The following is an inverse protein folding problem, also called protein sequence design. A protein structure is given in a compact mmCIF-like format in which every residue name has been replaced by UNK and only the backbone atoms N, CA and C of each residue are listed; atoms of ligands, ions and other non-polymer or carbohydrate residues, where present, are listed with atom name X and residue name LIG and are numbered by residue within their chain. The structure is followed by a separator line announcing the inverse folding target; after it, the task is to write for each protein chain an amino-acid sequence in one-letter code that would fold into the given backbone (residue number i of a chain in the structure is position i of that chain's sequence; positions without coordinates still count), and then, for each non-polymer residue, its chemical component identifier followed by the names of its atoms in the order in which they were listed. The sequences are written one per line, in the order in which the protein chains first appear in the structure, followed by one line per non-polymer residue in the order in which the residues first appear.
data_IF_439441028144
#
_entry.id   IF_439441028144
#
_cell.length_a   1.000
_cell.length_b   1.000
_cell.length_c   1.000
_cell.angle_alpha   90.00
_cell.angle_beta   90.00
_cell.angle_gamma   90.00
#
_symmetry.space_group_name_H-M   'P 1'
#
loop_
_entity.id
_entity.type
_entity.pdbx_description
1 polymer ?
#
# COMPACT_ATOMS: atom_id res chain seq x y z
N UNK A 1 6.29 87.23 37.23
CA UNK A 1 7.52 86.55 36.27
C UNK A 1 7.83 85.24 36.25
N UNK A 2 7.72 84.71 35.34
CA UNK A 2 7.99 83.61 34.19
C UNK A 2 6.91 82.57 34.47
N UNK A 3 6.45 81.88 33.65
CA UNK A 3 5.82 80.83 33.33
C UNK A 3 6.33 79.04 33.16
N UNK A 4 5.86 78.32 33.78
CA UNK A 4 6.34 77.17 33.59
C UNK A 4 5.02 75.95 32.86
N UNK A 5 5.17 75.92 31.62
CA UNK A 5 4.16 75.24 31.08
C UNK A 5 4.74 73.79 31.37
N UNK A 6 3.82 72.65 32.12
CA UNK A 6 3.53 71.42 31.43
C UNK A 6 3.08 70.42 30.54
N UNK A 7 4.09 70.17 29.85
CA UNK A 7 3.62 69.44 28.91
C UNK A 7 3.15 67.83 29.61
N UNK A 8 1.91 67.69 28.65
CA UNK A 8 1.24 66.18 29.04
C UNK A 8 2.04 65.21 28.07
N UNK A 9 2.94 64.12 28.92
CA UNK A 9 3.55 62.94 27.78
C UNK A 9 2.26 61.87 28.20
N UNK A 10 1.76 61.79 26.70
CA UNK A 10 0.51 60.92 26.35
C UNK A 10 1.65 59.34 26.03
N UNK A 11 1.23 58.40 27.26
CA UNK A 11 1.51 57.34 26.76
C UNK A 11 0.28 56.36 25.85
N UNK A 12 1.14 56.19 24.47
CA UNK A 12 0.08 55.06 23.81
C UNK A 12 0.46 53.87 24.16
N UNK A 13 -0.37 53.00 24.72
CA UNK A 13 -0.73 51.76 25.18
C UNK A 13 -0.41 50.80 23.93
N UNK A 14 1.03 50.38 23.66
CA UNK A 14 0.67 49.80 22.29
C UNK A 14 0.04 47.85 22.88
N UNK A 15 -0.76 48.00 22.35
CA UNK A 15 -1.57 46.56 22.46
C UNK A 15 -0.56 45.80 21.69
N UNK A 16 0.03 44.69 22.03
CA UNK A 16 1.01 43.51 21.31
C UNK A 16 0.15 42.75 21.05
N UNK A 17 -0.52 42.45 19.59
CA UNK A 17 -1.17 41.68 18.91
C UNK A 17 -0.58 40.23 18.93
N UNK A 18 -0.95 39.23 20.52
CA UNK A 18 -0.57 38.25 20.32
C UNK A 18 -1.33 37.37 19.47
N UNK A 19 -0.59 36.95 18.09
CA UNK A 19 -1.52 36.09 16.77
C UNK A 19 -0.97 35.04 17.65
N UNK A 20 -2.42 33.91 18.32
CA UNK A 20 -1.95 32.63 18.50
C UNK A 20 -1.54 32.25 16.97
N UNK A 21 -0.25 31.56 16.98
CA UNK A 21 -0.06 30.61 15.70
C UNK A 21 -0.71 29.47 16.61
N UNK A 22 -1.63 28.91 15.62
CA UNK A 22 -1.98 27.24 16.06
C UNK A 22 -1.01 26.49 15.68
N UNK A 23 -0.34 25.61 16.98
CA UNK A 23 0.69 24.76 16.53
C UNK A 23 -0.24 23.29 15.86
N UNK A 24 -0.07 23.37 14.63
CA UNK A 24 -0.97 22.50 13.80
C UNK A 24 -0.35 21.23 14.49
N UNK A 25 -1.11 20.35 15.26
CA UNK A 25 -0.67 18.84 15.37
C UNK A 25 0.09 18.11 14.58
N UNK A 26 0.97 17.37 14.26
CA UNK A 26 1.92 16.71 13.86
C UNK A 26 0.91 15.76 13.09
N UNK A 27 0.83 15.14 11.68
CA UNK A 27 0.07 14.56 11.01
C UNK A 27 1.01 13.29 10.34
N UNK A 28 0.31 12.04 10.18
CA UNK A 28 0.84 11.12 9.75
C UNK A 28 1.47 11.51 8.13
N UNK A 29 2.46 11.42 7.59
CA UNK A 29 2.50 11.46 6.35
C UNK A 29 2.27 10.27 5.15
N UNK A 30 1.86 9.15 5.77
CA UNK A 30 1.63 8.15 4.87
C UNK A 30 0.06 8.24 4.04
N UNK A 31 -0.35 8.15 3.12
CA UNK A 31 -1.16 8.74 2.55
C UNK A 31 -1.56 10.06 3.06
N UNK A 32 -1.18 11.04 2.90
CA UNK A 32 -1.26 12.25 3.67
C UNK A 32 -2.07 13.39 2.21
N UNK A 33 -2.98 14.67 2.93
CA UNK A 33 -3.48 15.07 2.04
C UNK A 33 -4.90 14.27 0.89
N UNK A 34 -5.37 14.80 -0.12
CA UNK A 34 -6.68 14.53 -0.58
C UNK A 34 -6.38 14.04 -1.99
N UNK A 35 -5.43 13.95 -2.69
CA UNK A 35 -4.44 13.53 -4.20
C UNK A 35 -5.71 12.16 -3.78
N UNK A 36 -6.02 11.60 -5.12
CA UNK A 36 -6.76 10.31 -5.18
C UNK A 36 -5.69 9.25 -5.58
N UNK A 37 -5.40 8.43 -4.59
CA UNK A 37 -4.68 7.10 -4.74
C UNK A 37 -4.35 6.77 -6.31
N UNK A 38 -2.79 6.22 -6.90
CA UNK A 38 -3.10 5.28 -8.27
C UNK A 38 -2.95 4.36 -8.26
N UNK A 39 -3.52 2.92 -8.02
CA UNK A 39 -3.09 1.19 -7.99
C UNK A 39 -2.79 1.40 -8.93
N UNK A 40 -1.45 0.62 -8.98
CA UNK A 40 -0.82 -0.51 -10.29
C UNK A 40 -0.19 -1.89 -9.73
N UNK A 41 -1.24 -2.56 -10.86
CA UNK A 41 -1.12 -4.06 -10.85
C UNK A 41 0.35 -4.40 -11.44
N UNK A 42 1.19 -4.64 -10.68
CA UNK A 42 2.25 -4.70 -10.92
C UNK A 42 2.97 -6.68 -10.74
N UNK A 43 3.57 -7.28 -11.82
CA UNK A 43 4.12 -8.56 -11.95
C UNK A 43 5.17 -8.54 -10.52
N UNK A 44 4.43 -10.05 -9.92
CA UNK A 44 5.63 -10.50 -9.24
C UNK A 44 5.84 -12.19 -9.34
N UNK A 45 6.50 -12.54 -10.82
CA UNK A 45 6.83 -13.38 -11.36
C UNK A 45 8.65 -13.51 -11.30
N UNK A 46 9.05 -14.21 -10.84
CA UNK A 46 10.60 -14.23 -11.09
C UNK A 46 11.37 -13.37 -12.34
N UNK A 47 10.60 -13.10 -13.51
CA UNK A 47 11.03 -13.24 -14.54
C UNK A 47 10.78 -11.35 -14.81
N UNK A 48 9.65 -10.66 -13.91
CA UNK A 48 9.83 -9.38 -13.60
C UNK A 48 10.23 -8.93 -12.31
N UNK A 49 11.54 -9.56 -12.20
CA UNK A 49 11.93 -8.62 -10.92
C UNK A 49 13.54 -8.37 -11.18
N UNK A 50 13.79 -7.53 -10.66
CA UNK A 50 13.47 -6.57 -9.96
C UNK A 50 12.39 -5.44 -10.58
N UNK A 51 11.51 -5.07 -9.51
CA UNK A 51 9.90 -4.27 -10.35
C UNK A 51 10.64 -3.01 -9.74
N UNK A 52 9.90 -1.65 -10.57
CA UNK A 52 10.14 -0.74 -10.42
C UNK A 52 8.71 0.20 -9.59
N UNK A 53 8.93 0.83 -8.78
CA UNK A 53 8.37 1.97 -7.92
C UNK A 53 7.69 1.11 -6.55
N UNK A 54 7.83 0.08 -6.62
CA UNK A 54 7.74 -0.63 -4.91
C UNK A 54 8.43 0.56 -3.84
N UNK A 55 9.71 0.74 -4.21
CA UNK A 55 10.41 1.43 -2.86
C UNK A 55 9.81 2.91 -2.60
N UNK A 56 8.82 3.30 -3.59
CA UNK A 56 8.06 4.87 -3.60
C UNK A 56 6.41 4.70 -3.11
N UNK A 57 6.25 3.12 -3.15
CA UNK A 57 4.65 2.61 -2.83
C UNK A 57 4.29 3.33 -1.52
N UNK A 58 3.41 4.15 -1.22
CA UNK A 58 2.93 3.75 0.17
C UNK A 58 2.39 2.66 1.11
N UNK A 59 1.42 2.05 -0.03
CA UNK A 59 0.88 0.53 0.69
C UNK A 59 0.47 -0.17 -0.55
N UNK A 60 0.82 -1.54 0.01
CA UNK A 60 0.85 -2.53 -1.21
C UNK A 60 0.34 -3.44 -1.07
N UNK A 61 -0.90 -4.38 -1.90
CA UNK A 61 -1.12 -5.43 -1.29
C UNK A 61 -0.94 -6.35 -2.22
N UNK A 62 -0.63 -7.52 -1.62
CA UNK A 62 -0.22 -9.05 -2.04
C UNK A 62 -1.49 -10.24 -2.06
N UNK A 63 -1.41 -10.39 -3.11
CA UNK A 63 -2.83 -11.60 -3.24
C UNK A 63 -1.89 -12.54 -4.29
N UNK A 64 -2.63 -13.94 -3.89
CA UNK A 64 -2.15 -15.12 -4.88
C UNK A 64 -3.18 -15.20 -5.78
N UNK A 65 -1.93 -15.42 -7.02
CA UNK A 65 -2.87 -15.82 -8.69
C UNK A 65 -2.83 -17.36 -8.84
N UNK A 66 -3.02 -16.92 -10.63
CA UNK A 66 -2.79 -18.59 -11.16
C UNK A 66 -1.36 -19.09 -11.13
N UNK A 67 -1.40 -19.91 -10.77
CA UNK A 67 -0.32 -21.14 -10.87
C UNK A 67 0.51 -21.04 -9.67
N UNK A 68 -0.11 -20.17 -8.60
CA UNK A 68 0.21 -20.30 -6.84
C UNK A 68 1.61 -18.86 -7.51
N UNK A 69 1.40 -18.00 -8.42
CA UNK A 69 1.79 -16.75 -8.49
C UNK A 69 1.45 -15.50 -7.53
N UNK A 70 1.35 -14.66 -7.07
CA UNK A 70 1.53 -13.25 -6.51
C UNK A 70 1.47 -12.17 -7.78
N UNK A 71 0.70 -11.52 -7.03
CA UNK A 71 0.38 -10.27 -7.72
C UNK A 71 0.72 -9.14 -6.60
N UNK A 72 1.39 -8.04 -6.87
CA UNK A 72 1.34 -6.79 -5.86
C UNK A 72 0.47 -5.98 -6.60
N UNK A 73 -0.26 -5.21 -5.77
CA UNK A 73 -1.30 -3.91 -5.93
C UNK A 73 -0.60 -2.85 -5.23
N UNK A 74 0.23 -1.77 -6.17
CA UNK A 74 0.99 -0.75 -5.26
C UNK A 74 0.51 0.67 -5.34
N UNK A 75 0.20 1.30 -4.29
CA UNK A 75 -0.90 2.69 -3.95
C UNK A 75 0.04 3.13 -4.21
N UNK A 76 0.30 4.49 -4.69
CA UNK A 76 0.75 5.76 -4.59
C UNK A 76 -0.15 6.86 -4.56
N UNK A 77 1.02 7.67 -4.10
CA UNK A 77 0.20 9.18 -4.11
C UNK A 77 1.58 10.27 -4.56
N UNK A 78 0.95 11.24 -5.75
CA UNK A 78 2.14 12.63 -5.20
C UNK A 78 3.03 11.90 -5.93
N UNK A 79 3.35 10.43 -6.47
CA UNK A 79 5.17 10.41 -7.11
C UNK A 79 5.21 10.28 -8.06
N UNK A 80 6.44 11.13 -8.26
CA UNK A 80 6.99 11.23 -9.83
C UNK A 80 7.97 10.13 -10.29
N UNK A 81 7.78 9.03 -10.71
CA UNK A 81 8.43 8.19 -11.19
C UNK A 81 8.29 7.82 -12.91
N UNK A 82 10.04 7.58 -13.49
CA UNK A 82 10.15 7.34 -14.91
C UNK A 82 9.60 6.23 -15.14
N UNK A 83 9.69 5.48 -14.64
CA UNK A 83 9.19 3.50 -14.57
C UNK A 83 8.20 3.56 -13.69
N UNK A 84 7.43 2.60 -13.62
CA UNK A 84 6.55 1.92 -12.77
C UNK A 84 6.03 0.41 -13.52
N UNK A 85 6.49 -0.74 -13.08
CA UNK A 85 5.84 -2.13 -13.19
C UNK A 85 7.13 -3.45 -13.67
N UNK A 86 7.08 -4.21 -14.28
CA UNK A 86 6.18 -4.64 -14.61
C UNK A 86 5.02 -4.81 -14.55
N UNK A 87 3.88 -4.55 -15.68
CA UNK A 87 2.39 -4.67 -15.35
C UNK A 87 1.93 -5.44 -15.68
N UNK A 88 0.62 -5.60 -15.05
CA UNK A 88 0.18 -7.43 -15.13
C UNK A 88 -1.61 -6.76 -15.38
N UNK A 89 -2.35 -8.09 -15.45
CA UNK A 89 -3.60 -8.27 -16.17
C UNK A 89 -4.57 -8.32 -14.25
N UNK A 90 -5.36 -7.40 -14.35
CA UNK A 90 -6.44 -7.14 -13.16
C UNK A 90 -6.94 -8.38 -13.00
N UNK A 91 -7.14 -8.69 -11.69
CA UNK A 91 -8.10 -9.54 -11.19
C UNK A 91 -8.77 -9.29 -10.09
N UNK A 92 -10.66 -9.90 -10.15
CA UNK A 92 -11.64 -9.13 -9.80
C UNK A 92 -11.58 -9.18 -8.14
N UNK A 93 -10.74 -9.41 -7.44
CA UNK A 93 -10.40 -9.16 -6.17
C UNK A 93 -9.75 -8.09 -5.61
N UNK A 94 -8.87 -7.76 -6.60
CA UNK A 94 -7.92 -6.75 -6.24
C UNK A 94 -8.46 -5.42 -6.28
N UNK A 95 -9.77 -5.50 -7.39
CA UNK A 95 -10.79 -4.78 -7.35
C UNK A 95 -11.32 -3.64 -6.09
N UNK A 96 -11.91 -4.95 -5.23
CA UNK A 96 -12.50 -4.38 -3.38
C UNK A 96 -11.19 -3.79 -3.09
N UNK A 97 -10.33 -3.41 -3.05
CA UNK A 97 -8.88 -2.89 -2.59
C UNK A 97 -8.51 -1.69 -3.30
N UNK A 98 -8.97 -1.42 -4.70
CA UNK A 98 -8.95 -0.44 -5.26
C UNK A 98 -9.55 0.35 -5.22
N UNK A 99 -11.28 -0.22 -5.05
CA UNK A 99 -12.61 0.43 -4.41
C UNK A 99 -11.85 0.98 -3.13
N UNK A 100 -11.42 0.65 -1.78
CA UNK A 100 -11.79 0.76 -0.62
C UNK A 100 -10.83 2.14 -0.34
N UNK A 101 -9.72 2.20 -1.35
CA UNK A 101 -8.67 3.39 -1.50
C UNK A 101 -9.28 4.35 -1.88
N UNK A 102 -10.61 4.67 -2.79
CA UNK A 102 -10.79 5.35 -4.19
C UNK A 102 -10.24 5.28 -5.12
N UNK A 103 -9.13 4.61 -5.53
CA UNK A 103 -8.14 4.75 -6.23
C UNK A 103 -8.33 5.13 -7.83
N UNK A 104 -7.63 5.26 -8.56
CA UNK A 104 -7.40 5.13 -9.90
C UNK A 104 -6.49 3.89 -10.60
N UNK A 105 -7.79 2.94 -11.01
CA UNK A 105 -6.92 1.20 -11.32
C UNK A 105 -5.64 1.49 -12.34
N UNK A 106 -4.44 1.10 -12.72
CA UNK A 106 -3.87 0.86 -13.32
C UNK A 106 -3.31 -0.79 -13.94
N UNK A 107 -3.24 -1.11 -14.84
CA UNK A 107 -3.17 -2.57 -15.31
C UNK A 107 -2.76 -2.65 -16.65
N UNK A 108 -2.45 -4.08 -16.54
CA UNK A 108 -1.87 -4.35 -18.14
C UNK A 108 -2.56 -5.61 -18.76
N UNK A 109 -3.87 -5.42 -19.30
CA UNK A 109 -4.95 -6.68 -19.09
C UNK A 109 -5.80 -6.99 -18.33
N UNK A 110 -6.70 -8.25 -18.57
CA UNK A 110 -7.70 -8.48 -16.93
C UNK A 110 -8.33 -10.15 -17.70
N UNK A 111 -9.13 -10.46 -16.69
CA UNK A 111 -9.21 -11.53 -16.59
C UNK A 111 -10.73 -11.16 -17.23
N UNK A 112 -11.81 -12.08 -17.75
CA UNK A 112 -12.94 -11.91 -18.01
C UNK A 112 -14.18 -11.16 -16.80
N UNK A 113 -14.05 -11.73 -15.84
CA UNK A 113 -14.58 -11.47 -14.65
C UNK A 113 -13.86 -9.91 -13.74
N UNK A 114 -12.79 -9.84 -14.07
CA UNK A 114 -12.48 -8.45 -13.79
C UNK A 114 -12.79 -7.21 -14.77
N UNK A 115 -13.22 -7.11 -16.13
CA UNK A 115 -13.46 -6.70 -17.18
C UNK A 115 -15.11 -6.39 -16.78
N UNK A 116 -15.98 -7.16 -16.27
CA UNK A 116 -17.02 -7.11 -16.08
C UNK A 116 -17.64 -6.21 -14.75
N UNK A 117 -16.36 -6.25 -13.70
CA UNK A 117 -16.73 -6.31 -12.37
C UNK A 117 -16.49 -4.61 -12.62
N UNK A 118 -15.16 -4.35 -13.38
CA UNK A 118 -14.38 -3.31 -13.56
C UNK A 118 -16.13 -2.01 -14.24
N UNK A 119 -16.32 -2.49 -15.59
CA UNK A 119 -17.25 -1.69 -15.77
C UNK A 119 -19.13 -1.89 -14.91
N UNK A 120 -19.20 -2.95 -13.90
CA UNK A 120 -20.28 -3.12 -13.29
C UNK A 120 -20.18 -2.00 -11.71
N UNK A 121 -18.74 -1.79 -11.65
CA UNK A 121 -18.71 -1.02 -10.21
C UNK A 121 -18.16 0.33 -10.65
N UNK A 122 -17.85 0.47 -11.43
CA UNK A 122 -17.53 1.99 -12.29
C UNK A 122 -16.38 2.23 -11.86
N UNK A 123 -15.35 1.46 -11.67
CA UNK A 123 -14.33 1.81 -11.32
C UNK A 123 -13.34 2.33 -12.46
N UNK A 124 -12.71 3.74 -11.79
CA UNK A 124 -11.86 4.28 -13.24
C UNK A 124 -10.42 3.79 -13.28
N UNK A 125 -10.56 3.16 -14.49
CA UNK A 125 -9.59 2.52 -14.94
C UNK A 125 -8.64 2.83 -15.75
N UNK A 126 -7.62 1.83 -16.13
CA UNK A 126 -6.73 2.75 -16.92
C UNK A 126 -6.03 0.99 -17.52
N UNK A 127 -6.15 0.60 -18.73
CA UNK A 127 -5.83 -0.52 -19.22
C UNK A 127 -5.07 -0.10 -20.49
N UNK A 128 -3.44 -0.44 -19.93
CA UNK A 128 -2.54 -0.41 -21.06
C UNK A 128 -2.83 -1.01 -22.54
N UNK A 129 -3.22 -2.50 -22.51
CA UNK A 129 -3.58 -2.91 -23.35
C UNK A 129 -4.18 -2.31 -24.60
N UNK A 130 -5.25 -0.55 -24.61
CA UNK A 130 -6.29 -0.23 -24.83
C UNK A 130 -5.17 1.48 -25.40
N UNK A 131 -4.24 1.30 -24.89
CA UNK A 131 -3.68 2.62 -24.73
C UNK A 131 -2.08 2.65 -26.12
N UNK A 132 -1.92 3.26 -26.31
CA UNK A 132 -0.84 3.76 -27.03
C UNK A 132 0.36 3.27 -26.93
N UNK A 133 1.12 2.61 -27.52
CA UNK A 133 2.53 2.76 -27.23
C UNK A 133 3.49 3.86 -26.52
N UNK A 134 2.87 5.12 -26.60
CA UNK A 134 3.69 6.21 -26.32
C UNK A 134 3.41 6.14 -24.55
N UNK A 135 2.23 5.92 -23.97
CA UNK A 135 1.89 6.06 -22.29
C UNK A 135 2.18 4.60 -22.47
N UNK A 136 2.18 3.61 -22.53
CA UNK A 136 2.53 1.67 -22.37
C UNK A 136 3.69 1.67 -23.07
N UNK A 137 4.89 0.75 -22.30
CA UNK A 137 5.85 0.83 -23.69
C UNK A 137 6.13 -0.69 -22.62
N UNK A 138 7.27 -1.24 -23.76
CA UNK A 138 7.86 -3.01 -23.60
C UNK A 138 9.39 -2.61 -23.08
N UNK A 139 9.80 -2.70 -22.09
CA UNK A 139 11.21 -2.38 -21.76
C UNK A 139 11.86 -3.86 -22.29
N UNK A 140 12.95 -3.41 -23.53
CA UNK A 140 13.61 -4.44 -24.17
C UNK A 140 14.93 -5.19 -23.36
N UNK A 141 14.52 -4.86 -22.34
CA UNK A 141 15.91 -5.67 -21.22
C UNK A 141 15.49 -6.89 -20.77
N UNK A 142 14.02 -7.02 -21.05
CA UNK A 142 13.06 -8.17 -20.79
C UNK A 142 11.96 -8.79 -21.73
N UNK A 143 11.10 -9.92 -21.36
CA UNK A 143 10.84 -11.01 -22.65
C UNK A 143 9.68 -10.58 -22.37
N UNK A 144 8.34 -10.44 -22.93
CA UNK A 144 6.57 -10.65 -22.54
C UNK A 144 6.76 -11.82 -21.93
N UNK A 145 5.68 -11.69 -21.12
CA UNK A 145 4.86 -10.92 -20.65
C UNK A 145 5.08 -9.59 -19.48
N UNK A 146 6.55 -10.43 -18.92
CA UNK A 146 6.84 -9.57 -17.96
C UNK A 146 7.94 -8.16 -17.84
N UNK A 147 7.41 -7.27 -19.15
CA UNK A 147 8.08 -6.04 -19.71
C UNK A 147 7.02 -5.44 -19.68
N UNK A 148 6.01 -5.03 -19.42
CA UNK A 148 5.33 -3.88 -20.01
C UNK A 148 5.27 -2.48 -18.32
N UNK A 149 5.33 -1.72 -18.89
CA UNK A 149 5.70 -0.37 -18.03
C UNK A 149 5.42 0.56 -18.80
N UNK A 150 5.01 1.90 -17.46
CA UNK A 150 4.52 3.18 -17.97
C UNK A 150 5.47 4.32 -16.80
N UNK A 151 5.29 5.18 -16.81
CA UNK A 151 5.47 6.61 -15.73
C UNK A 151 4.74 7.39 -15.19
N UNK A 152 4.87 7.70 -14.15
CA UNK A 152 3.57 8.72 -13.85
C UNK A 152 3.16 9.87 -14.84
N UNK A 153 4.48 10.41 -15.49
CA UNK A 153 3.55 11.54 -16.54
C UNK A 153 2.51 11.21 -17.50
N UNK A 154 2.80 9.24 -17.74
CA UNK A 154 2.04 9.04 -18.81
C UNK A 154 0.22 8.61 -18.49
N UNK A 155 0.50 8.83 -17.01
CA UNK A 155 -0.47 8.32 -16.32
C UNK A 155 -1.41 9.57 -16.47
N UNK A 156 -0.66 10.42 -15.71
CA UNK A 156 -1.01 11.97 -15.28
C UNK A 156 -2.00 12.26 -16.50
N UNK A 157 -1.03 11.93 -17.84
CA UNK A 157 -2.06 12.41 -18.95
C UNK A 157 -3.00 11.57 -19.56
N UNK A 158 -3.21 10.42 -19.03
CA UNK A 158 -4.68 9.72 -19.39
C UNK A 158 -5.41 10.35 -18.24
N UNK A 159 -4.92 10.47 -17.08
CA UNK A 159 -6.37 10.75 -16.23
C UNK A 159 -6.63 12.02 -16.79
N UNK A 160 -5.96 12.86 -17.24
CA UNK A 160 -6.35 14.83 -17.53
C UNK A 160 -7.40 14.22 -19.08
N UNK A 161 -6.78 13.13 -19.82
CA UNK A 161 -7.99 12.55 -20.82
C UNK A 161 -8.91 12.72 -21.11
N UNK A 162 -9.06 11.77 -20.07
CA UNK A 162 -10.16 10.62 -19.27
C UNK A 162 -11.14 11.39 -18.19
N UNK A 163 -10.89 12.41 -18.25
CA UNK A 163 -11.56 13.48 -16.67
C UNK A 163 -11.86 12.86 -15.72
N UNK A 164 -10.62 12.00 -15.00
CA UNK A 164 -11.08 11.48 -13.73
C UNK A 164 -10.93 12.59 -12.57
N UNK A 165 -11.29 12.27 -11.51
CA UNK A 165 -11.16 13.45 -10.25
C UNK A 165 -9.71 12.29 -9.97
N UNK A 166 -9.10 13.72 -9.64
CA UNK A 166 -7.75 13.83 -9.04
C UNK A 166 -7.80 13.93 -7.42
N UNK A 167 -9.20 14.01 -6.52
CA UNK A 167 -9.09 14.22 -5.28
C UNK A 167 -9.81 13.42 -4.78
N UNK A 168 -9.68 12.69 -3.39
CA UNK A 168 -10.61 11.70 -2.67
C UNK A 168 -10.55 12.63 -1.61
N UNK A 169 -12.31 12.25 -1.12
CA UNK A 169 -12.52 12.64 0.40
C UNK A 169 -12.44 11.31 1.43
N UNK A 170 -12.54 10.06 0.89
CA UNK A 170 -11.81 8.85 1.59
C UNK A 170 -10.98 9.46 2.33
N UNK A 171 -10.68 8.99 3.60
CA UNK A 171 -9.58 8.42 4.41
C UNK A 171 -8.53 7.49 4.13
N UNK A 172 -7.48 7.35 4.71
CA UNK A 172 -6.83 6.03 4.40
C UNK A 172 -7.41 4.67 5.21
N UNK A 173 -7.28 3.65 4.43
CA UNK A 173 -7.35 2.64 5.06
C UNK A 173 -7.09 2.40 6.51
N UNK A 174 -6.29 2.26 6.24
CA UNK A 174 -5.21 2.47 7.68
C UNK A 174 -5.41 3.15 9.01
N UNK A 175 -5.70 3.32 9.89
CA UNK A 175 -5.58 4.44 11.19
C UNK A 175 -3.73 4.86 11.47
N UNK A 176 -3.53 5.34 10.56
CA UNK A 176 -1.49 6.10 10.69
C UNK A 176 -1.81 6.88 11.78
N UNK A 177 -0.67 6.85 12.37
CA UNK A 177 -0.53 7.72 14.02
C UNK A 177 0.56 7.94 13.62
N UNK A 178 1.00 8.90 14.00
CA UNK A 178 2.30 9.84 14.39
C UNK A 178 3.23 9.12 15.60
N UNK A 179 2.57 8.81 16.74
CA UNK A 179 3.30 8.58 18.05
C UNK A 179 3.66 6.89 17.66
N UNK A 180 4.44 6.68 18.05
CA UNK A 180 5.50 5.27 18.03
C UNK A 180 4.32 4.19 18.19
N UNK A 181 3.59 2.86 17.70
CA UNK A 181 2.74 2.16 18.00
C UNK A 181 4.00 0.81 18.17
N UNK A 182 4.30 0.70 19.77
CA UNK A 182 4.86 -0.58 20.32
C UNK A 182 3.71 -1.61 21.00
N UNK A 183 4.27 -2.97 20.20
CA UNK A 183 3.19 -3.82 20.40
C UNK A 183 3.63 -4.63 21.40
N UNK A 184 2.54 -4.77 22.68
CA UNK A 184 2.89 -5.82 23.90
C UNK A 184 3.09 -6.95 24.01
N UNK A 185 3.74 -7.84 24.65
CA UNK A 185 3.59 -9.27 25.11
C UNK A 185 5.31 -9.75 25.28
N UNK A 186 5.37 -11.12 25.94
CA UNK A 186 6.38 -11.29 26.06
C UNK A 186 6.88 -12.32 24.86
N UNK A 187 5.94 -13.33 24.29
CA UNK A 187 6.11 -14.25 23.04
C UNK A 187 5.78 -13.83 21.66
N UNK A 188 5.57 -12.98 21.71
CA UNK A 188 5.19 -11.98 20.15
C UNK A 188 6.36 -11.49 19.11
N UNK A 189 7.30 -12.12 19.38
CA UNK A 189 8.66 -11.36 18.78
C UNK A 189 8.30 -11.61 17.31
N UNK A 190 8.54 -11.14 16.14
CA UNK A 190 8.42 -10.98 14.78
C UNK A 190 10.28 -10.50 14.09
N UNK A 191 11.23 -11.03 14.84
CA UNK A 191 12.27 -10.24 13.51
C UNK A 191 12.25 -11.13 12.01
N UNK A 192 11.70 -12.26 12.02
CA UNK A 192 11.43 -13.11 11.04
C UNK A 192 9.76 -13.30 10.59
N UNK A 193 9.80 -13.08 9.80
CA UNK A 193 8.59 -13.63 9.26
C UNK A 193 8.16 -14.07 7.73
N UNK A 194 7.72 -15.33 7.34
CA UNK A 194 7.88 -15.99 6.62
C UNK A 194 6.57 -16.36 6.62
N UNK A 195 6.20 -16.10 5.18
CA UNK A 195 4.80 -16.31 4.05
C UNK A 195 4.71 -17.04 3.54
N UNK A 196 4.32 -18.51 3.27
CA UNK A 196 4.24 -19.56 2.25
C UNK A 196 2.93 -19.39 1.41
N UNK A 197 3.02 -18.93 0.22
CA UNK A 197 1.65 -18.38 -0.99
C UNK A 197 1.49 -19.99 -1.38
N UNK A 198 2.97 -20.66 -2.03
CA UNK A 198 2.37 -21.91 -2.76
C UNK A 198 3.79 -22.88 -2.31
N UNK A 199 3.93 -23.52 -3.07
CA UNK A 199 5.22 -24.85 -2.75
C UNK A 199 6.49 -23.88 -3.44
N UNK A 200 6.23 -23.09 -4.58
CA UNK A 200 7.69 -22.08 -5.02
C UNK A 200 7.63 -20.84 -4.50
N UNK A 201 6.09 -20.26 -4.04
CA UNK A 201 6.36 -18.79 -3.90
C UNK A 201 6.03 -18.63 -2.53
N UNK A 202 7.34 -18.23 -1.93
CA UNK A 202 7.32 -17.71 -0.34
C UNK A 202 8.06 -15.90 0.16
N UNK A 203 7.39 -15.57 0.72
CA UNK A 203 7.83 -14.17 1.24
C UNK A 203 8.54 -14.28 2.47
N UNK A 204 9.62 -13.33 2.42
CA UNK A 204 9.67 -13.38 4.40
C UNK A 204 10.59 -11.88 3.75
N UNK A 205 9.94 -11.43 5.62
CA UNK A 205 10.65 -10.30 5.95
C UNK A 205 11.56 -10.31 7.27
N UNK A 206 12.76 -9.63 7.28
CA UNK A 206 13.70 -9.51 8.44
C UNK A 206 13.45 -8.04 9.10
N UNK A 207 13.20 -7.99 10.40
CA UNK A 207 13.36 -6.84 10.82
C UNK A 207 14.88 -6.14 11.23
N UNK A 208 14.95 -5.18 11.04
CA UNK A 208 16.32 -3.97 11.21
C UNK A 208 15.49 -3.12 12.47
N UNK A 209 16.51 -3.80 13.65
CA UNK A 209 16.15 -2.93 14.87
C UNK A 209 16.55 -1.00 14.14
N UNK A 210 17.48 -0.77 13.82
CA UNK A 210 18.38 0.49 13.68
C UNK A 210 17.26 0.56 13.10
N UNK A 211 16.30 0.76 12.05
CA UNK A 211 15.94 1.36 11.12
C UNK A 211 14.27 1.07 11.41
N UNK A 212 14.06 0.41 12.03
CA UNK A 212 12.58 0.11 12.69
C UNK A 212 11.98 -0.36 11.33
N UNK A 213 12.38 -1.05 10.85
CA UNK A 213 12.51 -1.74 9.34
C UNK A 213 12.37 -3.16 9.10
N UNK A 214 11.23 -3.30 8.06
CA UNK A 214 11.65 -4.74 7.68
C UNK A 214 12.05 -4.76 6.23
N UNK A 215 13.19 -5.55 5.76
CA UNK A 215 13.67 -5.77 4.75
C UNK A 215 12.59 -7.08 4.33
N UNK A 216 12.45 -6.83 3.05
CA UNK A 216 11.52 -7.75 2.49
C UNK A 216 12.56 -8.87 0.87
N UNK A 217 11.83 -10.09 1.31
CA UNK A 217 13.08 -11.13 0.51
C UNK A 217 11.26 -11.44 -0.19
N UNK A 218 11.65 -11.97 -1.71
CA UNK A 218 10.97 -12.99 -2.40
C UNK A 218 11.48 -14.24 -3.02
N UNK A 219 11.36 -15.17 -2.36
CA UNK A 219 11.84 -16.88 -3.52
C UNK A 219 13.04 -16.71 -2.51
N UNK A 220 13.60 -16.07 -1.67
CA UNK A 220 14.85 -16.35 -0.22
C UNK A 220 15.72 -15.30 -1.13
N UNK A 221 15.27 -14.65 -2.32
CA UNK A 221 16.42 -13.32 -2.95
C UNK A 221 15.33 -11.90 -2.65
N UNK A 222 16.83 -10.90 -1.59
CA UNK A 222 16.40 -9.86 -1.83
C UNK A 222 15.38 -9.20 -2.61
N UNK A 223 14.47 -8.60 -2.23
CA UNK A 223 13.61 -7.80 -3.07
C UNK A 223 14.10 -5.79 -3.48
N UNK A 224 14.96 -5.88 -4.53
CA UNK A 224 15.38 -4.82 -4.97
C UNK A 224 14.15 -3.75 -5.89
N UNK A 225 14.40 -2.56 -5.82
CA UNK A 225 13.66 -1.84 -6.59
C UNK A 225 13.90 -1.31 -7.93
N UNK A 226 14.00 -1.60 -8.86
CA UNK A 226 14.49 -1.25 -10.74
C UNK A 226 15.21 0.02 -10.96
N UNK A 227 14.43 0.86 -10.37
CA UNK A 227 14.70 2.32 -10.44
C UNK A 227 15.88 2.69 -9.97
N UNK A 228 16.09 2.29 -8.02
CA UNK A 228 16.98 2.89 -6.86
C UNK A 228 17.96 1.59 -6.99
N UNK A 229 17.61 0.45 -7.42
CA UNK A 229 18.51 -0.68 -6.89
C UNK A 229 18.52 -1.16 -5.21
N UNK A 230 17.60 -0.18 -4.87
CA UNK A 230 17.72 -0.18 -3.14
C UNK A 230 16.67 -1.32 -2.20
N UNK A 231 17.00 -1.94 -1.35
CA UNK A 231 16.21 -3.16 -0.88
C UNK A 231 14.78 -2.48 -0.42
N UNK A 232 13.72 -3.31 -0.90
CA UNK A 232 12.20 -2.97 -0.35
C UNK A 232 12.34 -3.04 1.29
N UNK A 233 12.07 -2.16 1.81
CA UNK A 233 12.03 -1.89 3.41
C UNK A 233 10.67 -1.38 3.17
N UNK A 234 9.96 -2.14 4.76
CA UNK A 234 8.67 -1.95 5.16
C UNK A 234 8.40 -1.39 6.25
N UNK A 235 7.50 -0.78 7.03
CA UNK A 235 7.64 0.02 8.35
C UNK A 235 6.56 -1.23 9.49
N UNK A 236 5.27 -1.72 7.83
CA UNK A 236 4.26 -2.38 9.06
C UNK A 236 3.93 -3.67 7.54
N UNK A 237 3.43 -4.68 8.44
CA UNK A 237 3.14 -5.95 7.66
C UNK A 237 1.79 -6.10 8.04
N UNK A 238 1.11 -5.92 7.38
CA UNK A 238 -0.63 -6.63 7.77
C UNK A 238 -0.86 -8.23 7.09
N UNK A 239 -1.38 -9.31 7.79
CA UNK A 239 -1.56 -10.26 7.11
C UNK A 239 -3.29 -10.89 7.20
N UNK A 240 -3.73 -11.08 6.00
CA UNK A 240 -5.41 -11.08 5.85
C UNK A 240 -5.12 -12.75 5.49
N UNK A 241 -5.70 -13.54 6.34
CA UNK A 241 -5.69 -15.14 5.96
C UNK A 241 -7.14 -15.17 5.00
N UNK A 242 -7.47 -15.78 3.86
CA UNK A 242 -9.22 -16.18 2.84
C UNK A 242 -8.46 -17.38 2.55
N UNK A 243 -9.74 -17.93 2.46
CA UNK A 243 -10.48 -19.02 1.66
C UNK A 243 -9.64 -18.40 0.37
N UNK A 244 -8.95 -19.21 -0.11
CA UNK A 244 -8.95 -19.09 -1.86
C UNK A 244 -9.43 -20.60 -2.48
N UNK A 245 -10.02 -20.55 -3.65
CA UNK A 245 -10.13 -21.68 -4.90
C UNK A 245 -9.96 -21.46 -6.02
N UNK A 246 -9.79 -22.24 -6.77
CA UNK A 246 -9.57 -22.28 -8.42
C UNK A 246 -11.04 -21.56 -8.93
N UNK A 247 -11.43 -20.73 -10.03
CA UNK A 247 -12.51 -20.99 -10.54
C UNK A 247 -13.17 -22.08 -11.79
N UNK A 248 -12.24 -23.30 -11.49
CA UNK A 248 -12.42 -24.29 -12.42
C UNK A 248 -12.35 -24.04 -13.87
N UNK A 249 -11.93 -22.72 -14.41
CA UNK A 249 -11.28 -22.56 -15.61
C UNK A 249 -10.22 -23.13 -15.98
N UNK A 250 -9.41 -23.67 -17.50
CA UNK A 250 -8.71 -24.24 -17.44
C UNK A 250 -6.96 -23.53 -17.36
N UNK A 251 -7.45 -22.19 -16.93
CA UNK A 251 -6.29 -21.02 -16.76
C UNK A 251 -5.86 -21.45 -15.00
N UNK A 252 -6.71 -21.80 -14.43
CA UNK A 252 -6.39 -21.95 -12.79
C UNK A 252 -6.27 -20.27 -11.92
N UNK A 253 -7.66 -19.50 -12.50
CA UNK A 253 -7.92 -18.18 -12.03
C UNK A 253 -8.28 -18.24 -10.43
N UNK A 254 -7.73 -17.95 -9.52
CA UNK A 254 -8.54 -17.51 -8.23
C UNK A 254 -9.74 -17.21 -8.01
N UNK A 255 -10.49 -17.42 -7.02
CA UNK A 255 -11.55 -17.11 -5.80
C UNK A 255 -11.05 -17.06 -4.65
N UNK A 256 -11.45 -15.51 -4.10
CA UNK A 256 -10.64 -15.65 -3.00
C UNK A 256 -11.76 -14.88 -2.38
N UNK A 257 -12.54 -15.18 -0.99
CA UNK A 257 -12.76 -15.24 -0.11
C UNK A 257 -12.64 -13.85 1.30
N UNK A 258 -12.63 -12.77 0.33
CA UNK A 258 -12.11 -11.58 1.36
C UNK A 258 -12.83 -10.88 1.62
N UNK A 259 -14.47 -11.03 1.54
CA UNK A 259 -15.80 -10.44 2.53
C UNK A 259 -15.81 -11.35 3.77
N UNK A 260 -15.99 -10.20 4.89
CA UNK A 260 -16.76 -10.75 5.89
C UNK A 260 -15.59 -10.37 7.08
N UNK A 261 -15.53 -11.61 8.24
CA UNK A 261 -14.57 -11.35 9.41
C UNK A 261 -13.38 -12.27 8.99
N UNK A 262 -12.20 -11.79 9.11
CA UNK A 262 -11.16 -12.88 8.70
C UNK A 262 -10.36 -12.42 9.66
N UNK A 263 -9.27 -14.12 10.66
CA UNK A 263 -8.24 -13.52 10.77
C UNK A 263 -7.11 -13.03 10.34
N UNK A 264 -6.45 -12.87 11.08
CA UNK A 264 -4.92 -11.90 10.32
C UNK A 264 -3.99 -11.87 11.49
N UNK A 265 -2.87 -11.06 11.24
CA UNK A 265 -2.18 -10.30 12.35
C UNK A 265 -1.75 -9.22 11.95
N UNK A 266 -1.03 -8.41 12.58
CA UNK A 266 -0.11 -6.71 12.19
C UNK A 266 1.44 -7.21 12.96
N UNK A 267 2.10 -6.91 12.25
CA UNK A 267 3.64 -7.20 12.83
C UNK A 267 4.22 -5.41 12.17
N UNK A 268 4.59 -4.75 13.28
CA UNK A 268 5.62 -4.12 13.49
C UNK A 268 6.76 -4.04 14.49
N UNK A 269 7.45 -3.35 14.60
CA UNK A 269 9.18 -3.39 15.26
C UNK A 269 9.51 -4.10 15.58
N UNK A 270 9.82 -5.06 15.44
CA UNK A 270 10.08 -6.80 15.59
C UNK A 270 8.74 -7.49 16.41
N UNK A 271 7.69 -7.12 16.35
CA UNK A 271 6.77 -7.81 17.10
C UNK A 271 5.50 -8.00 16.25
N UNK A 272 4.46 -8.92 16.34
CA UNK A 272 3.11 -9.15 16.24
C UNK A 272 2.05 -9.40 17.03
N UNK A 273 0.98 -8.82 16.59
CA UNK A 273 -0.12 -9.17 17.73
C UNK A 273 -1.19 -10.00 16.67
N UNK A 274 -2.02 -10.71 16.98
CA UNK A 274 -3.19 -11.54 16.33
C UNK A 274 -4.37 -10.12 15.70
N UNK A 275 -5.23 -10.35 15.11
CA UNK A 275 -6.11 -9.06 14.55
C UNK A 275 -7.07 -9.81 13.95
N UNK A 276 -7.78 -9.46 13.61
CA UNK A 276 -9.49 -9.33 13.07
C UNK A 276 -9.52 -8.25 11.25
N UNK A 277 -10.30 -9.02 10.70
CA UNK A 277 -9.83 -8.08 9.36
C UNK A 277 -11.06 -8.22 8.78
N UNK A 278 -12.12 -6.60 8.88
CA UNK A 278 -13.59 -6.90 8.88
C UNK A 278 -14.18 -6.21 7.60
N UNK A 279 -14.43 -6.68 6.81
CA UNK A 279 -15.28 -6.01 5.36
C UNK A 279 -16.37 -6.64 4.79
N UNK A 280 -16.84 -5.26 5.20
CA UNK A 280 -19.03 -5.71 4.95
C UNK A 280 -19.34 -5.38 3.30
N UNK A 281 -18.56 -5.35 2.90
CA UNK A 281 -18.50 -4.86 0.80
C UNK A 281 -17.59 -4.98 0.27
N UNK A 282 -17.64 -4.85 -0.63
CA UNK A 282 -16.54 -4.33 -2.19
C UNK A 282 -15.95 -3.76 -2.24
N UNK A 283 -17.37 -2.27 -2.10
CA UNK A 283 -16.11 -0.80 -1.59
C UNK A 283 -16.01 -0.56 -0.05
N UNK A 284 -16.75 -1.54 1.04
CA UNK A 284 -16.20 -0.76 2.24
C UNK A 284 -14.94 -0.71 2.76
N UNK A 285 -14.30 0.26 3.54
CA UNK A 285 -13.14 0.35 4.25
C UNK A 285 -12.86 -1.72 4.95
N UNK A 286 -11.78 -2.24 4.95
CA UNK A 286 -11.27 -3.14 5.76
C UNK A 286 -10.84 -2.55 6.89
N UNK A 287 -11.80 -2.92 7.98
CA UNK A 287 -11.23 -2.60 9.35
C UNK A 287 -10.24 -3.55 10.01
N UNK A 288 -9.47 -3.37 10.63
CA UNK A 288 -8.03 -4.30 11.24
C UNK A 288 -8.58 -4.00 12.46
N UNK A 289 -8.71 -4.79 13.16
CA UNK A 289 -8.90 -4.80 15.06
C UNK A 289 -8.41 -5.91 15.49
N UNK A 290 -7.68 -5.66 16.90
CA UNK A 290 -7.35 -6.44 17.99
C UNK A 290 -8.41 -7.21 18.46
N UNK A 291 -8.37 -7.88 18.88
CA UNK A 291 -8.86 -9.21 19.54
C UNK A 291 -9.96 -8.82 20.70
N UNK A 292 -10.16 -7.41 21.42
CA UNK A 292 -10.79 -6.83 21.92
C UNK A 292 -11.73 -6.15 21.07
N UNK A 293 -11.79 -5.82 19.73
CA UNK A 293 -12.68 -5.15 18.92
C UNK A 293 -11.79 -3.81 18.44
N UNK A 294 -10.99 -3.25 18.97
CA UNK A 294 -10.63 -1.74 18.87
C UNK A 294 -10.22 -2.17 17.04
N UNK A 295 -10.07 -1.02 16.73
CA UNK A 295 -9.54 -0.25 15.48
C UNK A 295 -8.03 -0.30 15.80
N UNK A 296 -7.03 -1.21 15.40
CA UNK A 296 -5.37 -1.06 15.64
C UNK A 296 -5.11 0.52 14.96
N UNK A 297 -4.36 0.54 15.64
CA UNK A 297 -3.36 1.77 15.42
C UNK A 297 -2.05 1.40 14.66
N UNK A 298 -1.71 2.43 13.32
CA UNK A 298 -0.80 1.91 12.55
C UNK A 298 0.21 2.59 12.53
N UNK A 299 1.43 2.29 12.95
CA UNK A 299 2.80 3.15 12.84
C UNK A 299 2.45 4.15 11.10
N UNK A 300 3.11 5.03 11.55
CA UNK A 300 3.35 5.63 9.71
C UNK A 300 4.68 5.41 9.09
N UNK A 301 4.28 4.93 7.95
CA UNK A 301 5.01 4.11 7.13
C UNK A 301 4.90 2.96 6.15
N UNK A 302 5.12 2.64 4.82
CA UNK A 302 5.13 2.16 3.99
C UNK A 302 4.39 0.73 4.78
N UNK A 303 3.73 0.60 4.28
CA UNK A 303 2.46 -0.97 4.47
C UNK A 303 2.47 -1.85 3.58
N UNK A 304 2.89 -3.38 3.97
CA UNK A 304 2.51 -4.36 3.13
C UNK A 304 1.26 -5.13 3.43
N UNK A 305 0.08 -5.23 2.77
CA UNK A 305 -0.74 -6.25 3.23
C UNK A 305 -1.07 -7.75 2.51
N UNK A 306 -0.39 -8.54 3.39
CA UNK A 306 -0.34 -10.06 2.68
C UNK A 306 -1.49 -10.56 2.76
N UNK A 307 -2.58 -10.99 1.42
CA UNK A 307 -3.70 -11.50 1.05
C UNK A 307 -3.48 -13.12 1.29
N UNK A 308 -2.83 -14.16 2.17
CA UNK A 308 -2.82 -15.10 1.27
C UNK A 308 -3.74 -16.39 2.10
N UNK A 309 -3.25 -17.54 1.48
CA UNK A 309 -4.41 -18.37 1.94
C UNK A 309 -4.47 -19.06 3.08
N UNK A 310 -5.65 -19.37 3.69
CA UNK A 310 -6.13 -19.87 5.24
C UNK A 310 -5.14 -21.13 5.87
N UNK A 311 -4.74 -21.89 4.99
CA UNK A 311 -3.77 -22.79 5.36
C UNK A 311 -2.49 -22.35 5.29
N UNK A 312 -1.88 -20.97 4.43
CA UNK A 312 -0.37 -20.43 5.38
C UNK A 312 -0.31 -20.93 6.48
N UNK A 313 0.98 -21.46 6.60
CA UNK A 313 1.84 -21.84 7.73
C UNK A 313 2.47 -21.03 7.89
N UNK A 314 2.12 -19.51 8.59
CA UNK A 314 2.86 -18.30 8.76
C UNK A 314 3.55 -18.43 9.83
N UNK A 315 5.04 -18.73 9.67
CA UNK A 315 5.96 -18.54 10.23
C UNK A 315 6.84 -17.10 11.06
N UNK A 316 7.01 -17.03 12.41
CA UNK A 316 7.58 -16.36 13.25
C UNK A 316 8.77 -16.48 14.44
N UNK A 317 9.54 -16.13 13.90
CA UNK A 317 11.07 -16.05 14.06
C UNK A 317 11.37 -15.19 15.41
N UNK A 318 11.56 -15.13 16.53
CA UNK A 318 12.58 -14.03 17.53
C UNK A 318 14.12 -13.44 17.35
N UNK A 319 14.56 -13.18 17.67
CA UNK A 319 15.87 -12.30 17.45
C UNK A 319 17.05 -13.53 17.57
N UNK A 320 17.89 -13.58 16.88
CA UNK A 320 18.76 -14.70 17.13
C UNK A 320 19.89 -14.60 17.80
N UNK A 321 19.69 -15.43 19.10
CA UNK A 321 21.11 -15.38 19.86
C UNK A 321 22.38 -15.26 19.48
N UNK A 322 23.07 -14.37 19.46
CA UNK A 322 24.57 -14.20 18.71
C UNK A 322 25.27 -15.22 20.04
#
# INVERSE_FOLDING_TARGET
MENGVAQKVNSQNGEENIQNQEVEEPQPKTFAGNSRPIAFMIDNNINAMPQAGLEQADLVYEIIVEGGETRLMALMKDKELDRIGPLRSARHYFLDYALENDAIYVHYGQSPQAKSDITTLGIADINGIYESGSYFWRDSSRYAPHNAVTSSEQIQKIIEREDYRTTTNKGTVLNYVVDEVELEGEDNEAYEVTIPYSAYNTVRYEYNEETKTYTRYSRDEEQLDWNTNKSIQVKNIIITKCENSSDGSSTGRQVIDNIGKLDGYYITNGKYIPITCEKTERSEKTVYKDLEGNEIEVNDGKTFIQICPIDSDIEFEGASEE
#
